data_IF_614697689895
#
_entry.id   IF_614697689895
#
_cell.length_a   1.000
_cell.length_b   1.000
_cell.length_c   1.000
_cell.angle_alpha   90.00
_cell.angle_beta   90.00
_cell.angle_gamma   90.00
#
_symmetry.space_group_name_H-M   'P 1'
#
loop_
_entity.id
_entity.type
_entity.pdbx_description
1 polymer ?
#
# COMPACT_ATOMS: atom_id res chain seq x y z
N UNK A 1 -6.23 -10.58 14.61
CA UNK A 1 -6.35 -9.33 13.52
C UNK A 1 -6.75 -9.91 12.46
N UNK A 2 -8.29 -9.14 12.39
CA UNK A 2 -9.03 -9.49 11.30
C UNK A 2 -9.10 -7.74 10.45
N UNK A 3 -8.57 -8.13 9.02
CA UNK A 3 -8.70 -7.25 8.31
C UNK A 3 -10.09 -6.90 7.81
N UNK A 4 -10.54 -5.80 7.23
CA UNK A 4 -11.88 -5.81 6.99
C UNK A 4 -11.62 -5.25 5.27
N UNK A 5 -12.64 -5.78 4.93
CA UNK A 5 -12.89 -5.13 3.26
C UNK A 5 -13.48 -4.79 2.87
N UNK A 6 -13.86 -3.90 2.07
CA UNK A 6 -15.09 -2.78 1.82
C UNK A 6 -14.93 -3.39 0.27
N UNK A 7 -16.41 -3.11 -0.27
CA UNK A 7 -16.48 -2.79 -1.87
C UNK A 7 -17.41 -2.69 -2.12
N UNK A 8 -17.65 -1.20 -2.86
CA UNK A 8 -18.57 -0.79 -3.16
C UNK A 8 -18.22 0.25 -4.63
N UNK A 9 -19.85 0.61 -4.81
CA UNK A 9 -19.80 1.06 -6.32
C UNK A 9 -19.60 2.55 -6.57
N UNK A 10 -19.05 3.22 -7.05
CA UNK A 10 -19.33 4.72 -6.77
C UNK A 10 -19.43 5.35 -8.31
N UNK A 11 -20.28 6.10 -8.25
CA UNK A 11 -21.21 7.00 -10.02
C UNK A 11 -19.58 8.05 -10.07
N UNK A 12 -19.28 8.10 -11.55
CA UNK A 12 -18.78 9.09 -11.56
C UNK A 12 -19.55 10.30 -12.31
N UNK A 13 -19.04 11.28 -12.13
CA UNK A 13 -19.60 12.78 -12.16
C UNK A 13 -18.18 13.76 -12.74
N UNK A 14 -18.54 13.99 -14.23
CA UNK A 14 -17.87 15.66 -15.47
C UNK A 14 -18.46 15.66 -16.27
N UNK A 15 -17.62 15.85 -17.53
CA UNK A 15 -18.26 17.30 -18.20
C UNK A 15 -19.42 16.39 -19.39
N UNK A 16 -20.15 15.15 -19.02
CA UNK A 16 -21.04 14.71 -19.88
C UNK A 16 -22.26 15.21 -19.21
N UNK A 17 -21.82 15.66 -18.10
CA UNK A 17 -23.51 15.46 -17.02
C UNK A 17 -23.98 14.68 -16.03
N UNK A 18 -24.54 14.51 -14.98
CA UNK A 18 -24.65 13.47 -14.00
C UNK A 18 -25.72 12.18 -14.59
N UNK A 19 -25.30 10.93 -14.40
CA UNK A 19 -25.08 9.75 -14.77
C UNK A 19 -24.88 9.20 -15.69
N UNK A 20 -23.86 10.34 -16.62
CA UNK A 20 -23.51 9.61 -17.87
C UNK A 20 -22.13 9.07 -17.75
N UNK A 21 -21.50 9.39 -16.71
CA UNK A 21 -20.05 8.88 -16.88
C UNK A 21 -19.93 7.40 -16.26
N UNK A 22 -21.01 6.58 -15.65
CA UNK A 22 -20.83 5.57 -15.24
C UNK A 22 -20.41 5.53 -13.51
N UNK A 23 -19.96 4.50 -13.04
CA UNK A 23 -19.61 4.03 -12.05
C UNK A 23 -18.17 3.28 -12.25
N UNK A 24 -17.53 3.20 -11.13
CA UNK A 24 -16.29 2.59 -10.74
C UNK A 24 -16.51 1.64 -9.32
N UNK A 25 -15.72 0.36 -9.44
CA UNK A 25 -16.25 -1.12 -8.10
C UNK A 25 -14.82 0.19 -7.45
N UNK A 26 -15.01 0.36 -6.62
CA UNK A 26 -13.94 0.28 -5.32
C UNK A 26 -13.28 -1.15 -5.05
N UNK A 27 -12.85 -2.20 -4.50
CA UNK A 27 -11.86 -3.21 -3.52
C UNK A 27 -11.12 -2.28 -2.98
N UNK A 28 -11.33 -2.11 -1.83
CA UNK A 28 -10.29 -1.79 -0.48
C UNK A 28 -10.16 -2.59 0.33
N UNK A 29 -9.22 -3.82 0.72
CA UNK A 29 -8.95 -4.61 1.88
C UNK A 29 -7.92 -3.41 2.83
N UNK A 30 -7.81 -3.81 4.03
CA UNK A 30 -7.01 -3.21 4.75
C UNK A 30 -6.74 -3.96 6.14
N UNK A 31 -5.92 -3.87 6.96
CA UNK A 31 -5.59 -5.10 8.36
C UNK A 31 -4.45 -3.89 9.18
N UNK A 32 -5.30 -3.71 10.55
CA UNK A 32 -4.45 -3.25 11.32
C UNK A 32 -3.70 -4.04 12.02
N UNK A 33 -2.21 -3.74 11.12
CA UNK A 33 -0.82 -3.88 11.80
C UNK A 33 -0.32 -3.48 13.10
N UNK A 34 0.21 -4.12 14.33
CA UNK A 34 1.07 -3.68 15.55
C UNK A 34 2.00 -3.33 14.70
N UNK A 35 1.93 -1.76 15.72
CA UNK A 35 3.62 -1.10 15.01
C UNK A 35 4.18 -1.27 16.24
N UNK A 36 4.84 -2.50 16.06
CA UNK A 36 5.91 -2.92 17.02
C UNK A 36 7.28 -2.26 16.78
N UNK A 37 7.23 -1.21 18.25
CA UNK A 37 8.35 -0.18 17.67
C UNK A 37 9.87 -0.92 17.50
N UNK A 38 10.01 -2.04 17.84
CA UNK A 38 11.11 -3.12 17.39
C UNK A 38 11.23 -3.59 16.08
N UNK A 39 10.31 -3.50 14.99
CA UNK A 39 9.57 -3.85 13.63
C UNK A 39 10.23 -2.86 13.05
N UNK A 40 10.06 -1.50 13.34
CA UNK A 40 10.46 -0.79 12.39
C UNK A 40 11.86 -0.50 12.04
N UNK A 41 13.13 -1.43 12.33
CA UNK A 41 14.61 -1.06 12.33
C UNK A 41 14.77 -2.87 11.40
N UNK A 42 14.14 -3.29 11.84
CA UNK A 42 14.04 -4.88 10.69
C UNK A 42 12.80 -5.00 10.12
N UNK A 43 13.15 -4.98 8.71
CA UNK A 43 12.55 -5.37 7.63
C UNK A 43 11.56 -6.66 7.92
N UNK A 44 10.76 -6.81 8.87
CA UNK A 44 10.31 -8.59 9.57
C UNK A 44 9.90 -9.32 8.31
N UNK A 45 10.24 -9.66 7.58
CA UNK A 45 10.14 -10.99 6.30
C UNK A 45 9.13 -11.65 8.11
N UNK A 46 8.08 -12.07 8.12
CA UNK A 46 7.11 -13.01 8.47
C UNK A 46 7.77 -14.37 7.96
N UNK A 47 8.54 -14.74 8.93
CA UNK A 47 9.42 -15.88 9.39
C UNK A 47 8.38 -17.05 8.96
N UNK A 48 8.15 -17.87 7.37
CA UNK A 48 7.34 -18.87 7.29
C UNK A 48 7.49 -19.88 8.11
N UNK A 49 6.07 -19.88 9.01
CA UNK A 49 6.02 -21.09 9.74
C UNK A 49 6.31 -22.88 8.81
N UNK A 50 6.92 -23.13 9.26
CA UNK A 50 7.69 -25.07 8.95
C UNK A 50 6.50 -25.24 10.10
N UNK A 51 5.53 -25.92 9.16
CA UNK A 51 4.99 -27.39 10.00
C UNK A 51 5.76 -28.25 9.48
N UNK A 52 6.37 -29.12 10.61
CA UNK A 52 6.95 -30.50 10.17
C UNK A 52 5.93 -31.22 10.52
N UNK A 53 5.56 -32.38 9.71
CA UNK A 53 4.79 -33.59 9.72
C UNK A 53 5.35 -34.08 11.06
N UNK A 54 4.77 -34.32 12.45
CA UNK A 54 4.84 -35.69 12.96
C UNK A 54 4.82 -37.01 12.50
N UNK A 55 5.84 -37.52 12.38
CA UNK A 55 6.45 -38.88 11.89
C UNK A 55 5.33 -39.95 13.01
N UNK A 56 4.45 -39.37 13.32
CA UNK A 56 3.75 -40.08 14.54
C UNK A 56 3.45 -41.12 14.01
N UNK A 57 4.39 -43.09 14.63
CA UNK A 57 3.92 -43.67 13.55
C UNK A 57 2.55 -44.11 13.41
N UNK A 58 1.94 -45.25 12.73
CA UNK A 58 0.47 -45.65 12.39
C UNK A 58 -0.11 -46.26 13.48
N UNK A 59 -0.97 -45.69 14.15
CA UNK A 59 -1.70 -46.65 15.17
C UNK A 59 -2.95 -46.57 14.65
N UNK A 60 -3.10 -47.83 14.15
CA UNK A 60 -4.93 -48.24 13.48
C UNK A 60 -4.41 -47.62 12.01
N UNK A 61 -4.42 -48.84 11.20
CA UNK A 61 -5.42 -48.88 9.83
C UNK A 61 -5.34 -47.43 9.10
N UNK A 62 -4.90 -46.18 8.95
CA UNK A 62 -5.60 -45.30 8.19
C UNK A 62 -4.49 -45.21 6.72
N UNK A 63 -4.97 -45.31 5.65
CA UNK A 63 -4.01 -44.96 4.36
C UNK A 63 -3.23 -43.84 4.59
N UNK A 64 -1.95 -43.49 4.80
CA UNK A 64 -0.98 -42.11 4.73
C UNK A 64 -1.70 -41.53 2.82
N UNK A 65 -2.46 -40.07 3.24
CA UNK A 65 -2.82 -39.80 1.74
C UNK A 65 -1.43 -38.81 1.13
N UNK A 66 -1.16 -39.09 0.01
CA UNK A 66 -0.29 -38.69 -0.56
C UNK A 66 -0.38 -37.20 -1.14
N UNK A 67 1.09 -36.35 -0.15
CA UNK A 67 1.24 -35.24 -0.36
C UNK A 67 0.97 -34.43 -1.92
N UNK A 68 -0.03 -33.79 -1.99
CA UNK A 68 -0.43 -33.04 -3.43
C UNK A 68 0.43 -32.19 -3.22
N UNK A 69 1.03 -31.37 -4.37
CA UNK A 69 2.43 -30.56 -4.70
C UNK A 69 1.69 -29.32 -4.53
N UNK A 70 1.79 -28.32 -3.93
CA UNK A 70 0.93 -26.93 -3.85
C UNK A 70 1.79 -25.76 -4.55
N UNK A 71 1.60 -25.85 -5.71
CA UNK A 71 2.42 -24.87 -6.03
C UNK A 71 2.19 -22.86 -5.21
N UNK A 72 3.52 -22.79 -5.13
CA UNK A 72 3.34 -21.32 -4.18
C UNK A 72 3.49 -20.61 -5.64
N UNK A 73 3.00 -19.51 -5.59
CA UNK A 73 2.67 -18.44 -6.77
C UNK A 73 4.19 -17.81 -6.40
N UNK A 74 5.31 -17.61 -7.14
CA UNK A 74 5.82 -16.60 -6.63
C UNK A 74 5.83 -15.24 -6.14
N UNK A 75 6.57 -14.57 -4.99
CA UNK A 75 6.56 -14.12 -4.69
C UNK A 75 6.33 -12.10 -5.62
N UNK A 76 5.26 -11.66 -5.83
CA UNK A 76 5.34 -10.44 -6.50
C UNK A 76 5.85 -9.42 -5.68
N UNK A 77 6.96 -8.55 -6.11
CA UNK A 77 7.99 -7.94 -5.83
C UNK A 77 7.08 -6.95 -5.34
N UNK A 78 6.77 -6.38 -3.96
CA UNK A 78 5.94 -4.85 -3.72
C UNK A 78 6.67 -3.71 -3.59
N UNK A 79 6.63 -2.74 -4.46
CA UNK A 79 8.07 -1.78 -4.45
C UNK A 79 7.46 -1.01 -3.14
N UNK A 80 8.78 -0.30 -2.82
CA UNK A 80 8.78 -0.11 -1.57
C UNK A 80 7.65 0.83 -1.32
N UNK A 81 6.97 0.70 0.36
CA UNK A 81 5.79 2.44 -0.23
C UNK A 81 6.53 3.35 -0.20
N UNK A 82 6.24 4.61 -0.68
CA UNK A 82 7.00 5.71 -1.10
C UNK A 82 7.23 6.87 0.19
N UNK A 83 8.26 6.71 0.62
CA UNK A 83 8.87 7.61 1.92
C UNK A 83 8.21 9.32 1.77
N UNK A 84 7.10 9.12 2.45
CA UNK A 84 7.21 10.49 2.80
C UNK A 84 7.87 11.32 4.05
N UNK A 85 8.71 11.91 3.38
CA UNK A 85 9.77 12.71 4.09
C UNK A 85 9.30 13.83 4.70
N UNK A 86 9.21 14.43 5.85
CA UNK A 86 8.89 15.67 6.52
C UNK A 86 9.60 16.80 6.44
N UNK A 87 11.45 16.35 5.75
CA UNK A 87 12.21 17.14 5.99
C UNK A 87 11.91 17.70 4.43
N UNK A 88 11.52 17.00 3.64
CA UNK A 88 11.51 17.40 2.33
C UNK A 88 10.22 18.55 1.91
N UNK A 89 9.27 17.67 2.66
CA UNK A 89 8.17 19.30 2.30
C UNK A 89 8.14 20.44 3.09
N UNK A 90 9.13 20.55 4.60
CA UNK A 90 9.63 21.52 4.63
C UNK A 90 10.41 22.41 4.35
N UNK A 91 11.22 21.83 3.14
CA UNK A 91 12.19 22.65 2.78
C UNK A 91 11.92 22.61 1.50
N UNK A 92 10.54 22.26 0.71
CA UNK A 92 9.67 23.00 -0.49
C UNK A 92 9.07 23.97 0.17
N UNK A 93 8.32 24.51 1.23
CA UNK A 93 8.07 25.35 1.53
C UNK A 93 8.73 26.44 1.76
N UNK A 94 9.97 26.20 2.46
CA UNK A 94 11.26 27.33 2.35
C UNK A 94 11.16 27.81 1.01
N UNK A 95 11.16 27.10 -0.07
CA UNK A 95 11.37 27.50 -1.14
C UNK A 95 10.46 28.30 -1.94
N UNK A 96 9.32 28.28 -1.58
CA UNK A 96 8.20 28.64 -2.38
C UNK A 96 7.35 29.47 -0.95
N UNK A 97 7.85 30.69 -0.55
CA UNK A 97 7.37 31.35 0.61
C UNK A 97 6.30 31.46 0.44
N UNK A 98 5.56 31.76 -1.25
CA UNK A 98 4.58 32.77 -1.79
C UNK A 98 3.37 31.75 -1.96
N UNK A 99 3.81 30.57 -2.21
CA UNK A 99 2.76 29.94 -2.34
C UNK A 99 2.27 29.38 -1.06
N UNK A 100 0.66 28.81 -1.20
CA UNK A 100 0.05 28.05 0.30
C UNK A 100 0.35 26.86 0.79
N UNK A 101 0.35 26.77 2.09
CA UNK A 101 0.47 25.62 2.12
C UNK A 101 0.02 24.24 2.11
N UNK A 102 -1.68 24.60 1.59
CA UNK A 102 -2.51 23.37 1.07
C UNK A 102 -1.76 22.85 -0.43
N UNK A 103 -1.73 23.80 -0.79
CA UNK A 103 -1.15 23.74 -2.32
C UNK A 103 -0.08 22.79 -2.41
N UNK A 104 0.92 23.43 -1.78
CA UNK A 104 2.85 22.56 -1.71
C UNK A 104 2.13 21.39 -1.00
N UNK A 105 1.54 21.24 -0.26
CA UNK A 105 1.18 19.84 0.39
C UNK A 105 0.52 18.64 -0.91
N UNK A 106 -0.93 19.04 -1.41
CA UNK A 106 -1.36 18.20 -2.60
C UNK A 106 -0.76 18.19 -3.47
N UNK A 107 0.77 19.24 -3.78
CA UNK A 107 1.66 18.72 -4.77
C UNK A 107 2.96 17.33 -4.20
N UNK A 108 3.25 17.73 -3.08
CA UNK A 108 4.03 16.97 -2.56
C UNK A 108 3.08 15.27 -2.54
N UNK A 109 2.05 15.36 -2.25
CA UNK A 109 1.30 13.91 -1.78
C UNK A 109 1.09 13.30 -3.39
N UNK A 110 0.43 14.52 -3.97
CA UNK A 110 0.42 14.23 -5.92
C UNK A 110 1.82 13.52 -6.78
N UNK A 111 2.84 14.21 -6.26
CA UNK A 111 3.76 13.49 -6.30
C UNK A 111 4.60 12.10 -5.64
N UNK A 112 3.47 11.85 -4.92
CA UNK A 112 4.29 10.77 -4.19
C UNK A 112 5.32 10.83 -2.64
N UNK A 113 5.46 12.27 -2.74
CA UNK A 113 6.65 12.46 -1.57
C UNK A 113 7.94 12.98 -2.52
N UNK A 114 8.25 12.93 -3.75
CA UNK A 114 8.93 13.56 -4.64
C UNK A 114 9.31 14.43 -4.61
N UNK A 115 10.31 14.87 -3.81
CA UNK A 115 10.32 16.43 -3.28
C UNK A 115 11.38 17.35 -5.01
N UNK A 116 11.72 16.29 -6.12
CA UNK A 116 12.31 17.15 -7.13
C UNK A 116 11.27 17.50 -8.28
N UNK A 117 10.24 15.75 -7.85
CA UNK A 117 8.85 16.69 -9.27
C UNK A 117 7.83 17.63 -8.51
N UNK A 118 7.93 17.97 -7.39
CA UNK A 118 7.42 18.96 -6.81
C UNK A 118 7.62 19.69 -7.09
N UNK A 119 9.04 20.50 -7.06
CA UNK A 119 9.76 21.77 -7.17
C UNK A 119 9.61 22.00 -8.54
N UNK A 120 9.45 21.14 -9.51
CA UNK A 120 9.47 21.27 -10.90
C UNK A 120 7.76 21.73 -11.22
N UNK A 121 6.98 20.88 -10.64
CA UNK A 121 5.66 21.02 -10.42
C UNK A 121 5.19 22.59 -9.95
N UNK A 122 6.20 22.96 -8.89
CA UNK A 122 5.35 24.20 -8.59
C UNK A 122 5.89 25.55 -9.03
N UNK A 123 7.02 25.55 -9.93
CA UNK A 123 7.91 25.71 -10.85
C UNK A 123 6.88 26.21 -12.04
N UNK A 124 6.34 25.40 -12.45
CA UNK A 124 5.64 25.51 -13.72
C UNK A 124 4.08 25.73 -13.48
N UNK A 125 3.36 26.22 -12.19
CA UNK A 125 2.57 26.89 -11.61
C UNK A 125 2.48 28.49 -11.76
N UNK A 126 4.30 28.92 -11.70
CA UNK A 126 4.67 30.06 -11.45
C UNK A 126 5.14 30.89 -12.19
N UNK A 127 5.26 30.06 -13.23
CA UNK A 127 5.53 30.79 -14.43
C UNK A 127 4.64 31.50 -15.51
#
# INVERSE_FOLDING_TARGET
MAGETHEEWYPLNGKQGDGQEGMINLVLSYTKVPMNPYGMYAGGTMAPVMMVPSTAAPMYGMRPYAPVPVYTQPPVPVAPPAQFNEADLKQVEEMFPNMDKEVVKSVYEANRGNKDATVNSLLQMCE
#
